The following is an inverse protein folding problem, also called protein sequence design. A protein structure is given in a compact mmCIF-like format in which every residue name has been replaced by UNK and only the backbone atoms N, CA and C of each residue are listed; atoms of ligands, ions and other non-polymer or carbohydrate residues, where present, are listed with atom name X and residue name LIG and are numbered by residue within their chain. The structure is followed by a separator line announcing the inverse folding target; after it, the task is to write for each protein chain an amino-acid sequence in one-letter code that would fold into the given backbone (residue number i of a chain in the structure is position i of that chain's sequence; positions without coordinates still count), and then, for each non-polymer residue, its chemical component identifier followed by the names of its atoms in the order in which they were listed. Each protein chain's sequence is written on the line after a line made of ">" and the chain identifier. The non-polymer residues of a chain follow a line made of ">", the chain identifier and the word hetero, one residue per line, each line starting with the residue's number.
data_IF_973724334442
#
_entry.id   IF_973724334442
#
_cell.length_a   1.000
_cell.length_b   1.000
_cell.length_c   1.000
_cell.angle_alpha   90.00
_cell.angle_beta   90.00
_cell.angle_gamma   90.00
#
_symmetry.space_group_name_H-M   'P 1'
#
loop_
_entity.id
_entity.type
_entity.pdbx_description
1 polymer ?
#
# COMPACT_ATOMS: atom_id res chain seq x y z
N UNK A 1 34.38 51.00 -30.25
CA UNK A 1 34.94 50.16 -29.54
C UNK A 1 34.69 48.71 -29.10
N UNK A 2 34.53 47.64 -30.05
CA UNK A 2 33.46 46.62 -29.91
C UNK A 2 34.69 45.45 -29.28
N UNK A 3 34.06 44.93 -28.42
CA UNK A 3 35.16 43.70 -27.29
C UNK A 3 34.11 42.34 -27.92
N UNK A 4 34.84 42.03 -28.58
CA UNK A 4 34.17 40.50 -28.99
C UNK A 4 34.93 39.49 -27.83
N UNK A 5 34.37 38.97 -27.21
CA UNK A 5 34.49 37.66 -26.18
C UNK A 5 34.83 36.52 -26.85
N UNK A 6 35.68 35.93 -26.92
CA UNK A 6 36.18 35.01 -27.55
C UNK A 6 35.96 33.47 -26.55
N UNK A 7 34.90 32.78 -27.11
CA UNK A 7 34.55 31.41 -26.65
C UNK A 7 35.82 30.56 -27.37
N UNK A 8 36.24 29.57 -26.28
CA UNK A 8 37.30 28.73 -27.01
C UNK A 8 36.61 27.50 -27.20
N UNK A 9 36.81 27.17 -28.58
CA UNK A 9 36.01 26.42 -29.59
C UNK A 9 36.91 24.52 -29.11
N UNK A 10 37.11 24.70 -28.25
CA UNK A 10 37.80 22.95 -28.12
C UNK A 10 37.94 22.45 -26.40
N UNK A 11 36.54 22.07 -26.30
CA UNK A 11 36.67 20.72 -25.42
C UNK A 11 36.15 19.50 -25.98
N UNK A 12 37.10 18.99 -26.60
CA UNK A 12 37.25 17.80 -26.41
C UNK A 12 37.38 16.79 -25.44
N UNK A 13 36.88 15.82 -25.00
CA UNK A 13 37.07 14.96 -24.05
C UNK A 13 36.81 15.24 -22.39
N UNK A 14 35.53 15.60 -21.92
CA UNK A 14 35.34 15.25 -20.63
C UNK A 14 35.06 13.88 -20.24
N UNK A 15 35.66 13.14 -19.76
CA UNK A 15 34.91 11.55 -19.24
C UNK A 15 34.51 11.94 -18.41
N UNK A 16 33.23 12.69 -18.27
CA UNK A 16 31.89 11.90 -17.31
C UNK A 16 32.19 10.49 -16.82
N UNK A 17 32.47 9.85 -15.60
CA UNK A 17 32.47 8.72 -15.30
C UNK A 17 30.90 8.41 -15.54
N UNK A 18 30.42 7.07 -15.85
CA UNK A 18 29.76 6.68 -15.87
C UNK A 18 29.06 5.68 -14.55
N UNK A 19 29.20 6.59 -13.89
CA UNK A 19 27.97 5.89 -12.02
C UNK A 19 26.51 6.50 -12.29
N UNK A 20 26.19 6.45 -13.31
CA UNK A 20 24.80 7.25 -13.26
C UNK A 20 23.69 6.13 -13.27
N UNK A 21 24.24 4.73 -13.88
CA UNK A 21 23.46 3.48 -14.31
C UNK A 21 23.14 2.32 -13.15
N UNK A 22 23.77 2.18 -12.46
CA UNK A 22 23.96 1.40 -11.15
C UNK A 22 23.65 1.81 -9.85
N UNK A 23 22.65 2.47 -9.64
CA UNK A 23 21.45 2.67 -8.71
C UNK A 23 20.08 2.33 -8.69
N UNK A 24 19.38 2.52 -9.88
CA UNK A 24 18.23 2.34 -10.31
C UNK A 24 17.69 0.66 -10.19
N UNK A 25 18.42 -0.19 -10.99
CA UNK A 25 18.11 -1.79 -10.58
C UNK A 25 18.54 -2.24 -9.41
N UNK A 26 19.65 -1.71 -8.50
CA UNK A 26 19.31 -2.21 -7.19
C UNK A 26 18.66 -1.37 -6.29
N UNK A 27 17.89 -0.43 -6.54
CA UNK A 27 17.47 0.75 -5.54
C UNK A 27 15.79 -0.41 -5.81
N UNK A 28 15.61 -0.52 -7.03
CA UNK A 28 14.22 -1.60 -7.37
C UNK A 28 14.38 -2.76 -6.93
N UNK A 29 15.56 -3.37 -6.63
CA UNK A 29 15.81 -4.89 -5.97
C UNK A 29 15.22 -4.94 -4.78
N UNK A 30 16.11 -4.20 -3.68
CA UNK A 30 16.00 -3.75 -2.79
C UNK A 30 14.40 -3.47 -2.16
N UNK A 31 13.63 -2.64 -3.00
CA UNK A 31 12.23 -1.89 -3.01
C UNK A 31 11.37 -3.34 -2.82
N UNK A 32 11.77 -4.16 -3.55
CA UNK A 32 11.14 -5.28 -3.88
C UNK A 32 11.24 -6.47 -2.76
N UNK A 33 12.11 -6.37 -2.72
CA UNK A 33 13.00 -7.38 -1.46
C UNK A 33 12.17 -6.94 -0.69
N UNK A 34 11.87 -5.46 0.13
CA UNK A 34 11.50 -5.39 1.10
C UNK A 34 10.05 -5.33 1.21
N UNK A 35 9.51 -4.86 -0.13
CA UNK A 35 8.13 -5.04 -0.42
C UNK A 35 7.49 -6.68 -0.12
N UNK A 36 7.65 -7.97 -1.06
CA UNK A 36 8.15 -9.27 -0.57
C UNK A 36 8.31 -9.52 0.74
N UNK A 37 8.88 -9.06 1.45
CA UNK A 37 9.35 -9.43 3.24
C UNK A 37 8.02 -8.91 4.20
N UNK A 38 7.56 -7.72 3.82
CA UNK A 38 6.44 -7.17 4.32
C UNK A 38 5.19 -7.59 4.21
N UNK A 39 4.99 -8.24 3.25
CA UNK A 39 3.75 -8.56 2.53
C UNK A 39 3.91 -10.12 2.96
N UNK A 40 5.14 -11.01 2.94
CA UNK A 40 5.15 -12.38 3.49
C UNK A 40 5.19 -12.44 5.42
N UNK A 41 5.59 -11.37 6.03
CA UNK A 41 5.40 -11.23 7.67
C UNK A 41 4.17 -11.05 8.14
N UNK A 42 3.13 -10.22 6.99
CA UNK A 42 2.06 -10.12 7.52
C UNK A 42 0.95 -10.65 7.46
N UNK A 43 1.21 -11.75 6.49
CA UNK A 43 0.37 -12.66 6.05
C UNK A 43 0.57 -13.86 7.04
N UNK A 44 1.78 -14.14 7.59
CA UNK A 44 2.52 -15.19 8.15
C UNK A 44 1.03 -15.32 9.25
N UNK A 45 0.84 -16.44 9.50
CA UNK A 45 -0.28 -17.33 10.22
C UNK A 45 -1.56 -16.24 10.19
N UNK A 46 -1.83 -15.10 9.72
CA UNK A 46 -2.89 -14.44 9.05
C UNK A 46 -4.35 -15.27 9.72
N UNK A 47 -4.69 -16.72 9.83
CA UNK A 47 -5.77 -17.78 10.40
C UNK A 47 -5.76 -18.01 11.85
N UNK A 48 -4.29 -17.35 12.69
CA UNK A 48 -4.32 -17.74 14.04
C UNK A 48 -4.52 -16.78 14.82
N UNK A 49 -5.19 -16.37 16.11
CA UNK A 49 -5.82 -17.71 16.61
C UNK A 49 -7.11 -17.61 15.42
N UNK A 50 -8.06 -18.65 16.09
CA UNK A 50 -9.45 -19.16 15.43
C UNK A 50 -10.48 -18.82 16.06
N UNK A 51 -10.25 -17.14 16.27
CA UNK A 51 -11.89 -16.19 17.37
C UNK A 51 -11.37 -15.14 17.13
N UNK A 52 -12.71 -14.67 17.53
CA UNK A 52 -13.07 -13.07 16.83
C UNK A 52 -11.85 -12.03 18.00
N UNK A 53 -10.79 -11.72 17.45
CA UNK A 53 -9.77 -10.66 18.31
C UNK A 53 -10.48 -9.41 18.11
N UNK A 54 -10.18 -8.86 19.56
CA UNK A 54 -10.08 -7.46 19.88
C UNK A 54 -11.21 -6.15 18.74
N UNK A 55 -10.71 -5.57 17.64
CA UNK A 55 -11.90 -4.80 17.16
C UNK A 55 -12.83 -5.39 15.86
N UNK A 56 -12.53 -6.98 15.98
CA UNK A 56 -13.08 -7.80 14.71
C UNK A 56 -14.13 -7.43 14.98
N UNK A 57 -14.21 -7.67 16.74
CA UNK A 57 -15.67 -7.76 16.71
C UNK A 57 -16.64 -6.39 16.68
N UNK A 58 -16.38 -5.42 16.45
CA UNK A 58 -16.70 -4.13 16.39
C UNK A 58 -17.03 -3.68 14.70
N UNK A 59 -15.69 -3.86 14.01
CA UNK A 59 -15.97 -3.87 12.47
C UNK A 59 -16.57 -4.45 11.77
N UNK A 60 -16.31 -6.31 12.20
CA UNK A 60 -16.84 -6.91 11.26
C UNK A 60 -18.21 -7.09 11.38
N UNK A 61 -18.98 -6.52 12.65
CA UNK A 61 -20.06 -6.37 13.39
C UNK A 61 -20.80 -5.30 11.78
N UNK A 62 -20.05 -3.91 11.67
CA UNK A 62 -20.61 -3.55 10.96
C UNK A 62 -20.85 -3.32 9.41
N UNK A 63 -19.32 -4.31 9.26
CA UNK A 63 -19.09 -4.97 7.85
C UNK A 63 -20.71 -5.80 7.67
N UNK A 64 -21.28 -6.62 8.48
CA UNK A 64 -22.33 -7.35 8.35
C UNK A 64 -23.85 -6.36 8.41
N UNK A 65 -24.05 -5.05 8.71
CA UNK A 65 -24.49 -4.41 8.79
C UNK A 65 -24.56 -3.40 7.14
N UNK A 66 -23.42 -3.40 6.59
CA UNK A 66 -23.57 -2.80 5.18
C UNK A 66 -24.04 -3.70 4.31
N UNK A 67 -23.63 -4.65 3.98
CA UNK A 67 -24.11 -6.16 3.66
C UNK A 67 -25.41 -6.14 3.60
N UNK A 68 -26.18 -6.15 4.59
CA UNK A 68 -27.87 -6.12 5.25
C UNK A 68 -28.08 -4.99 5.15
N UNK A 69 -27.58 -3.99 4.20
CA UNK A 69 -28.37 -2.93 4.68
C UNK A 69 -28.94 -1.72 5.35
N UNK A 70 -28.37 -2.39 6.99
CA UNK A 70 -29.04 -1.62 7.40
C UNK A 70 -28.58 -0.68 8.82
N UNK A 71 -28.89 0.08 9.02
CA UNK A 71 -28.84 1.44 9.32
C UNK A 71 -27.71 1.88 11.10
N UNK A 72 -26.65 2.28 10.61
CA UNK A 72 -26.13 2.03 12.10
C UNK A 72 -25.42 3.58 12.14
N UNK A 73 -25.30 4.06 13.40
CA UNK A 73 -24.41 5.46 13.94
C UNK A 73 -23.66 4.90 14.54
N UNK A 74 -22.08 5.94 13.86
CA UNK A 74 -21.22 5.62 14.44
C UNK A 74 -20.34 6.91 14.48
N UNK A 75 -18.59 7.10 15.31
CA UNK A 75 -17.88 8.31 15.64
C UNK A 75 -17.19 8.40 14.38
N UNK A 76 -16.44 7.31 13.62
CA UNK A 76 -15.49 7.35 12.34
C UNK A 76 -16.00 7.54 11.33
N UNK A 77 -14.90 8.37 10.09
CA UNK A 77 -15.83 8.43 8.79
C UNK A 77 -16.51 6.75 8.66
N UNK A 78 -17.18 6.77 6.98
CA UNK A 78 -17.35 4.70 6.89
C UNK A 78 -16.54 4.47 5.90
N UNK A 79 -15.70 5.54 5.13
CA UNK A 79 -14.91 4.68 4.13
C UNK A 79 -14.40 3.31 4.65
N UNK A 80 -13.59 3.23 5.62
CA UNK A 80 -12.63 2.19 6.08
C UNK A 80 -13.48 0.76 6.22
N UNK A 81 -14.71 1.08 6.98
CA UNK A 81 -15.93 0.13 6.75
C UNK A 81 -16.54 -0.61 5.46
N UNK A 82 -17.26 0.25 4.75
CA UNK A 82 -17.41 -0.21 3.28
C UNK A 82 -16.66 -0.77 2.98
N UNK A 83 -15.11 -0.38 2.79
CA UNK A 83 -13.75 -1.36 2.11
C UNK A 83 -14.13 -2.88 2.80
N UNK A 84 -14.15 -2.97 4.45
CA UNK A 84 -14.19 -3.89 5.03
C UNK A 84 -15.52 -4.97 4.41
N UNK A 85 -16.48 -4.27 4.28
CA UNK A 85 -17.80 -4.58 3.88
C UNK A 85 -17.75 -5.38 2.28
N UNK A 86 -17.16 -4.28 1.31
CA UNK A 86 -16.38 -4.93 0.25
C UNK A 86 -15.78 -5.95 0.23
N UNK A 87 -14.64 -5.94 0.96
CA UNK A 87 -14.11 -7.84 1.05
C UNK A 87 -14.74 -8.49 1.38
N UNK A 88 -15.40 -8.52 2.16
CA UNK A 88 -16.69 -9.16 2.35
C UNK A 88 -17.59 -9.70 1.19
N UNK A 89 -18.05 -9.25 0.73
CA UNK A 89 -18.98 -9.18 -0.54
C UNK A 89 -18.20 -9.77 -1.69
N UNK A 90 -16.96 -9.16 -1.65
CA UNK A 90 -16.03 -10.27 -3.02
C UNK A 90 -15.57 -11.63 -2.33
N UNK A 91 -15.35 -11.95 -1.01
CA UNK A 91 -15.19 -13.34 -0.75
C UNK A 91 -16.46 -13.78 -0.91
N UNK A 92 -17.98 -13.59 -0.98
CA UNK A 92 -18.91 -14.05 -0.83
C UNK A 92 -19.84 -14.07 0.57
N UNK A 93 -19.35 -13.24 1.41
CA UNK A 93 -20.06 -13.58 2.69
C UNK A 93 -21.39 -12.83 3.09
N UNK A 94 -22.34 -13.33 3.21
CA UNK A 94 -23.98 -12.84 3.48
C UNK A 94 -24.00 -12.25 4.70
N UNK A 95 -23.17 -11.59 5.28
CA UNK A 95 -23.37 -10.53 6.73
C UNK A 95 -24.15 -11.66 7.57
N UNK A 96 -24.35 -13.10 7.73
CA UNK A 96 -24.93 -13.67 8.75
C UNK A 96 -24.06 -14.17 10.38
N UNK A 97 -22.64 -13.96 9.77
CA UNK A 97 -21.96 -14.75 10.94
C UNK A 97 -22.37 -13.25 12.37
N UNK A 98 -22.25 -13.58 13.59
CA UNK A 98 -22.55 -12.82 14.62
C UNK A 98 -21.41 -13.02 14.75
N UNK A 99 -20.43 -11.50 15.00
CA UNK A 99 -19.31 -10.83 15.73
C UNK A 99 -19.45 -10.91 17.00
N UNK A 100 -19.54 -11.60 17.69
CA UNK A 100 -19.51 -11.25 19.22
C UNK A 100 -18.28 -11.20 20.28
#
# INVERSE_FOLDING_TARGET
>A
MHNILFYPSNMKGVHLSSNLSSFDGKWWLMFTAVAIISFATRFYNVTVPDHVCWDETHFGKMGSWYINRTFFLYVHPPLGKMLIALSGYLTGYDGSFLFV
#
